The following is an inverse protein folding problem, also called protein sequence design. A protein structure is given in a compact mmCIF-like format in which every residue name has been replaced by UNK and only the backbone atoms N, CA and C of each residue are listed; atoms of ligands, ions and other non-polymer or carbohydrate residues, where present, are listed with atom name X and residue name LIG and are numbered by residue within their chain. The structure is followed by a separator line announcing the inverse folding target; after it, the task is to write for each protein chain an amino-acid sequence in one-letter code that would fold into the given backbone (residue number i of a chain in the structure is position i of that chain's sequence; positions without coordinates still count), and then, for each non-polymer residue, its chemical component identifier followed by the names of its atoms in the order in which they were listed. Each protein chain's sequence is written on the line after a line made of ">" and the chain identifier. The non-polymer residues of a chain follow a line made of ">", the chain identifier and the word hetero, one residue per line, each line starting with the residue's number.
data_IF_632626329401
#
_entry.id   IF_632626329401
#
_cell.length_a   1.000
_cell.length_b   1.000
_cell.length_c   1.000
_cell.angle_alpha   90.00
_cell.angle_beta   90.00
_cell.angle_gamma   90.00
#
_symmetry.space_group_name_H-M   'P 1'
#
loop_
_entity.id
_entity.type
_entity.pdbx_description
1 polymer ?
#
# COMPACT_ATOMS: atom_id res chain seq x y z
N UNK A 1 64.07 -49.88 -38.65
CA UNK A 1 64.33 -48.93 -37.90
C UNK A 1 64.18 -47.49 -39.14
N UNK A 2 62.70 -46.95 -38.89
CA UNK A 2 62.62 -45.17 -39.37
C UNK A 2 61.90 -44.55 -38.57
N UNK A 3 61.98 -43.50 -37.42
CA UNK A 3 60.95 -43.04 -36.86
C UNK A 3 60.43 -42.42 -37.26
N UNK A 4 58.95 -42.01 -37.18
CA UNK A 4 58.45 -40.81 -37.51
C UNK A 4 58.44 -39.62 -36.61
N UNK A 5 58.30 -38.59 -37.32
CA UNK A 5 58.20 -37.24 -36.64
C UNK A 5 57.55 -36.78 -35.82
N UNK A 6 57.35 -36.00 -34.63
CA UNK A 6 56.37 -35.57 -33.92
C UNK A 6 56.33 -34.37 -34.25
N UNK A 7 55.47 -33.87 -35.09
CA UNK A 7 54.68 -32.93 -35.61
C UNK A 7 53.90 -32.22 -34.44
N UNK A 8 54.38 -31.34 -33.45
CA UNK A 8 53.77 -31.08 -32.13
C UNK A 8 52.95 -29.72 -32.57
N UNK A 9 51.57 -29.85 -32.92
CA UNK A 9 50.69 -29.22 -32.89
C UNK A 9 50.92 -28.39 -32.78
N UNK A 10 50.72 -26.70 -33.00
CA UNK A 10 50.47 -25.57 -32.30
C UNK A 10 49.13 -25.48 -31.73
N UNK A 11 49.13 -24.94 -30.53
CA UNK A 11 47.72 -24.70 -29.90
C UNK A 11 47.17 -23.52 -30.28
N UNK A 12 46.78 -22.96 -31.17
CA UNK A 12 45.69 -22.26 -31.32
C UNK A 12 45.19 -21.34 -30.21
N UNK A 13 45.78 -19.99 -29.48
CA UNK A 13 44.74 -19.38 -28.28
C UNK A 13 43.60 -20.02 -29.46
N UNK A 14 41.85 -20.19 -28.43
CA UNK A 14 40.90 -19.94 -29.05
C UNK A 14 39.99 -18.83 -29.23
N UNK A 15 39.64 -19.28 -30.55
CA UNK A 15 39.25 -17.69 -31.41
C UNK A 15 38.23 -16.93 -30.54
N UNK A 16 38.28 -15.39 -30.34
CA UNK A 16 37.89 -14.52 -29.70
C UNK A 16 36.43 -14.83 -30.44
N UNK A 17 35.29 -14.48 -29.62
CA UNK A 17 34.51 -14.09 -30.21
C UNK A 17 33.78 -12.99 -30.35
N UNK A 18 33.17 -11.82 -31.04
CA UNK A 18 32.47 -10.81 -31.04
C UNK A 18 31.18 -10.81 -30.23
N UNK A 19 31.15 -9.96 -29.93
CA UNK A 19 29.57 -9.41 -29.51
C UNK A 19 28.64 -9.69 -30.32
N UNK A 20 28.50 -9.68 -31.64
CA UNK A 20 27.45 -10.00 -32.50
C UNK A 20 27.37 -11.85 -33.11
N UNK A 21 28.67 -12.12 -32.73
CA UNK A 21 28.71 -13.46 -32.82
C UNK A 21 28.69 -14.30 -31.81
N UNK A 22 27.83 -13.89 -30.79
CA UNK A 22 27.57 -14.22 -29.27
C UNK A 22 26.09 -14.04 -29.28
N UNK A 23 25.27 -12.52 -30.01
CA UNK A 23 24.01 -12.91 -30.26
C UNK A 23 23.42 -13.94 -31.31
N UNK A 24 24.26 -14.11 -32.67
CA UNK A 24 23.93 -14.94 -33.67
C UNK A 24 23.99 -16.40 -32.85
N UNK A 25 24.90 -16.71 -32.13
CA UNK A 25 25.01 -17.87 -31.21
C UNK A 25 23.30 -18.24 -30.11
N UNK A 26 23.19 -17.28 -29.64
CA UNK A 26 21.94 -17.52 -28.83
C UNK A 26 20.99 -17.47 -29.90
N UNK A 27 20.49 -16.77 -30.68
CA UNK A 27 19.80 -17.09 -31.75
C UNK A 27 19.51 -18.29 -32.73
N UNK A 28 20.75 -18.73 -32.86
CA UNK A 28 21.20 -20.26 -33.52
C UNK A 28 20.18 -21.57 -32.36
N UNK A 29 20.68 -21.44 -31.13
CA UNK A 29 20.26 -22.24 -29.75
C UNK A 29 19.01 -22.16 -29.64
N UNK A 30 18.21 -21.08 -29.79
CA UNK A 30 16.53 -21.15 -29.75
C UNK A 30 15.91 -21.24 -31.08
N UNK A 31 16.30 -21.53 -32.10
CA UNK A 31 15.82 -22.09 -33.34
C UNK A 31 16.31 -23.95 -33.55
N UNK A 32 16.98 -24.30 -33.10
CA UNK A 32 17.84 -25.51 -33.43
C UNK A 32 18.11 -25.75 -31.88
N UNK A 33 17.58 -28.06 -31.86
CA UNK A 33 17.48 -28.60 -30.69
C UNK A 33 18.85 -28.37 -30.23
N UNK A 34 18.81 -28.06 -28.71
CA UNK A 34 19.95 -27.77 -27.57
C UNK A 34 20.96 -28.53 -27.20
N UNK A 35 20.46 -29.96 -28.21
CA UNK A 35 21.30 -31.28 -27.55
C UNK A 35 22.84 -31.20 -28.22
N UNK A 36 23.02 -31.03 -29.69
CA UNK A 36 24.26 -30.87 -30.34
C UNK A 36 25.23 -29.99 -30.15
N UNK A 37 24.79 -28.80 -29.94
CA UNK A 37 25.85 -27.73 -30.10
C UNK A 37 26.63 -27.51 -28.85
N UNK A 38 27.87 -27.81 -29.13
CA UNK A 38 28.78 -27.25 -27.93
C UNK A 38 28.99 -25.95 -27.87
N UNK A 39 28.98 -25.32 -26.70
CA UNK A 39 29.18 -23.89 -26.42
C UNK A 39 31.02 -23.73 -26.66
N UNK A 40 31.11 -22.40 -27.07
CA UNK A 40 32.66 -22.16 -27.58
C UNK A 40 33.71 -22.07 -26.37
N UNK A 41 34.87 -22.73 -26.42
CA UNK A 41 35.39 -22.19 -24.98
C UNK A 41 35.90 -21.27 -24.17
N UNK A 42 35.61 -20.45 -24.96
CA UNK A 42 35.61 -19.21 -24.76
C UNK A 42 34.96 -18.31 -23.89
N UNK A 43 33.46 -18.65 -24.49
CA UNK A 43 32.48 -18.92 -23.35
C UNK A 43 32.30 -18.91 -21.47
N UNK A 44 32.90 -20.43 -22.14
CA UNK A 44 32.63 -21.19 -20.58
C UNK A 44 34.47 -21.10 -19.94
N UNK A 45 35.29 -19.92 -20.21
CA UNK A 45 36.25 -19.78 -19.82
C UNK A 45 36.02 -18.27 -18.62
N UNK A 46 36.40 -18.83 -17.66
CA UNK A 46 36.35 -17.58 -16.91
C UNK A 46 36.78 -16.30 -16.52
N UNK A 47 37.70 -16.23 -17.48
CA UNK A 47 39.17 -15.34 -18.10
C UNK A 47 38.50 -14.32 -19.10
N UNK A 48 37.42 -14.97 -19.54
CA UNK A 48 36.73 -13.91 -20.80
C UNK A 48 35.65 -13.32 -20.13
N UNK A 49 34.92 -13.75 -18.88
CA UNK A 49 34.30 -12.49 -18.29
C UNK A 49 34.63 -11.24 -18.41
N UNK A 50 35.54 -10.25 -18.10
CA UNK A 50 36.16 -9.20 -18.14
C UNK A 50 36.02 -8.79 -19.54
N UNK A 51 36.14 -9.35 -20.83
CA UNK A 51 36.31 -9.27 -22.02
C UNK A 51 34.55 -9.74 -22.50
N UNK A 52 33.21 -10.17 -22.15
CA UNK A 52 31.94 -10.32 -22.41
C UNK A 52 31.34 -9.05 -21.60
N UNK A 53 31.64 -9.21 -20.34
CA UNK A 53 31.56 -7.47 -19.69
C UNK A 53 31.46 -5.99 -20.45
N UNK A 54 32.79 -6.09 -21.11
CA UNK A 54 33.46 -4.55 -21.89
C UNK A 54 32.64 -5.07 -23.01
N UNK A 55 32.05 -5.89 -23.55
CA UNK A 55 31.18 -5.67 -24.72
C UNK A 55 29.92 -5.09 -24.38
N UNK A 56 29.21 -5.58 -23.30
CA UNK A 56 28.13 -4.87 -22.91
C UNK A 56 28.06 -3.36 -22.60
N UNK A 57 29.50 -2.78 -22.01
CA UNK A 57 30.07 -1.06 -21.99
C UNK A 57 29.95 -0.60 -23.21
N UNK A 58 30.57 -1.27 -24.02
CA UNK A 58 30.86 -0.42 -25.34
C UNK A 58 29.50 -0.62 -26.40
N UNK A 59 28.65 -1.77 -26.26
CA UNK A 59 26.95 -1.50 -26.30
C UNK A 59 26.18 -0.37 -25.42
N UNK A 60 26.29 0.28 -24.68
CA UNK A 60 25.68 1.13 -24.12
C UNK A 60 26.08 2.44 -24.39
N UNK A 61 27.48 2.47 -24.65
CA UNK A 61 28.27 3.37 -25.14
C UNK A 61 27.89 3.85 -26.88
N UNK A 62 27.44 3.16 -27.43
CA UNK A 62 27.11 3.32 -28.62
C UNK A 62 26.15 4.18 -28.98
N UNK A 63 25.92 5.63 -29.38
CA UNK A 63 24.58 6.24 -29.20
C UNK A 63 23.62 6.01 -30.15
N UNK A 64 23.45 5.16 -30.96
CA UNK A 64 22.44 4.75 -32.32
C UNK A 64 22.02 3.03 -31.70
N UNK A 65 20.40 3.46 -31.12
CA UNK A 65 19.85 1.76 -30.36
C UNK A 65 20.31 1.65 -29.79
N UNK A 66 21.58 2.00 -28.67
CA UNK A 66 21.67 1.55 -26.73
C UNK A 66 20.74 0.75 -26.52
N UNK A 67 19.86 0.92 -26.69
CA UNK A 67 18.49 0.15 -25.44
C UNK A 67 18.30 -1.39 -26.30
N UNK A 68 18.34 -1.42 -27.58
CA UNK A 68 17.98 -3.00 -27.98
C UNK A 68 19.40 -3.33 -28.43
N UNK A 69 20.04 -2.60 -28.64
CA UNK A 69 21.44 -3.24 -28.93
C UNK A 69 22.08 -3.86 -26.87
N UNK A 70 21.75 -3.26 -25.95
CA UNK A 70 22.60 -3.55 -24.90
C UNK A 70 20.97 -4.82 -24.55
N UNK A 71 19.63 -4.50 -24.94
CA UNK A 71 19.14 -5.72 -24.71
C UNK A 71 19.08 -7.06 -25.18
N UNK A 72 19.37 -6.99 -26.68
CA UNK A 72 19.88 -8.05 -27.43
C UNK A 72 20.89 -9.05 -26.74
N UNK A 73 21.63 -8.22 -26.08
CA UNK A 73 23.06 -8.52 -25.81
C UNK A 73 23.15 -9.37 -24.74
N UNK A 74 22.06 -8.56 -23.38
CA UNK A 74 22.21 -9.15 -22.20
C UNK A 74 21.23 -10.28 -22.32
N UNK A 75 20.33 -10.20 -22.90
CA UNK A 75 19.42 -11.39 -23.07
C UNK A 75 19.60 -12.26 -24.02
N UNK A 76 20.88 -12.26 -24.44
CA UNK A 76 21.56 -13.56 -25.75
C UNK A 76 22.46 -14.46 -24.17
N UNK A 77 22.93 -13.32 -23.95
CA UNK A 77 24.31 -14.00 -22.72
C UNK A 77 22.74 -14.24 -21.28
N UNK A 78 21.85 -14.56 -20.88
CA UNK A 78 21.25 -14.56 -19.81
C UNK A 78 20.81 -16.29 -20.74
N UNK A 79 20.09 -16.10 -22.18
CA UNK A 79 19.69 -17.51 -22.35
C UNK A 79 20.74 -18.30 -22.50
N UNK A 80 21.69 -18.22 -23.18
CA UNK A 80 22.69 -19.37 -23.04
C UNK A 80 23.40 -19.64 -21.94
N UNK A 81 23.32 -18.89 -20.72
CA UNK A 81 23.10 -19.16 -19.30
C UNK A 81 22.63 -20.30 -19.01
N UNK A 82 21.12 -20.02 -19.05
CA UNK A 82 20.30 -20.79 -18.91
C UNK A 82 19.91 -22.06 -19.44
N UNK A 83 20.38 -22.19 -20.65
CA UNK A 83 20.54 -23.40 -21.74
C UNK A 83 21.67 -24.05 -21.02
N UNK A 84 22.70 -23.47 -20.67
CA UNK A 84 23.94 -24.65 -20.58
C UNK A 84 24.55 -24.22 -19.10
N UNK A 85 23.83 -24.79 -17.71
CA UNK A 85 24.35 -24.37 -16.51
C UNK A 85 25.79 -25.19 -16.00
N UNK A 86 26.63 -24.56 -16.51
CA UNK A 86 27.97 -24.81 -16.55
C UNK A 86 28.70 -24.09 -15.16
N UNK A 87 29.00 -24.58 -14.73
CA UNK A 87 29.54 -23.62 -13.25
C UNK A 87 30.38 -22.12 -13.88
N UNK A 88 31.59 -22.07 -15.15
CA UNK A 88 32.18 -21.29 -15.12
C UNK A 88 30.79 -20.24 -15.97
N UNK A 89 29.81 -20.34 -16.83
CA UNK A 89 28.80 -19.94 -16.99
C UNK A 89 27.95 -19.33 -16.06
N UNK A 90 27.49 -19.67 -15.01
CA UNK A 90 26.71 -19.30 -13.92
C UNK A 90 27.65 -18.46 -13.36
N UNK A 91 29.13 -18.49 -13.09
CA UNK A 91 30.06 -17.31 -12.41
C UNK A 91 30.04 -16.22 -12.96
N UNK A 92 29.42 -16.49 -14.46
CA UNK A 92 29.29 -14.36 -15.05
C UNK A 92 28.16 -13.87 -14.47
N UNK A 93 26.76 -14.33 -14.15
CA UNK A 93 25.32 -13.95 -14.17
C UNK A 93 25.34 -13.21 -12.86
N UNK A 94 26.06 -13.39 -11.56
CA UNK A 94 26.54 -12.09 -10.83
C UNK A 94 27.39 -10.39 -11.35
N UNK A 95 28.39 -11.11 -12.13
CA UNK A 95 29.22 -9.65 -12.58
C UNK A 95 28.04 -9.19 -13.92
N UNK A 96 27.21 -9.88 -14.63
CA UNK A 96 26.79 -8.94 -15.67
C UNK A 96 25.33 -8.66 -15.22
N UNK A 97 24.64 -9.07 -13.74
CA UNK A 97 23.61 -8.53 -13.42
C UNK A 97 24.48 -6.91 -12.39
N UNK A 98 25.42 -6.94 -12.11
CA UNK A 98 26.28 -6.09 -10.98
C UNK A 98 26.35 -4.82 -12.69
N UNK A 99 26.80 -5.02 -13.68
CA UNK A 99 27.73 -4.44 -14.57
C UNK A 99 26.25 -3.74 -15.36
N UNK A 100 25.00 -4.58 -15.45
CA UNK A 100 24.11 -3.82 -16.30
C UNK A 100 23.62 -2.93 -14.84
N UNK A 101 23.28 -3.33 -13.64
CA UNK A 101 22.61 -2.45 -12.87
C UNK A 101 23.33 -1.02 -12.78
N UNK A 102 25.09 -1.30 -12.58
CA UNK A 102 25.77 0.06 -12.59
C UNK A 102 25.78 0.72 -14.21
N UNK A 103 25.17 0.16 -14.96
CA UNK A 103 24.71 1.11 -16.48
C UNK A 103 23.33 1.73 -16.23
N UNK A 104 22.14 1.13 -15.28
CA UNK A 104 20.96 1.45 -15.30
C UNK A 104 21.07 2.69 -14.09
N UNK A 105 21.59 2.23 -13.36
CA UNK A 105 21.27 3.48 -11.87
C UNK A 105 22.64 4.69 -11.98
N UNK A 106 23.80 4.30 -13.67
CA UNK A 106 24.48 5.62 -13.19
C UNK A 106 23.65 6.44 -14.67
N UNK A 107 22.44 5.89 -15.25
CA UNK A 107 21.97 6.84 -16.18
C UNK A 107 22.43 6.49 -17.42
N UNK A 108 23.37 5.29 -18.40
CA UNK A 108 24.30 5.12 -19.22
C UNK A 108 23.26 4.14 -20.10
N UNK A 109 22.20 3.63 -19.42
CA UNK A 109 21.28 3.03 -20.44
C UNK A 109 20.30 3.92 -20.67
N UNK A 110 19.22 4.00 -21.78
CA UNK A 110 17.97 4.42 -21.05
C UNK A 110 16.86 3.44 -20.37
N UNK A 111 16.32 4.14 -19.50
CA UNK A 111 15.06 3.34 -18.79
C UNK A 111 13.58 3.44 -19.70
N UNK A 112 13.27 1.93 -20.59
CA UNK A 112 12.15 1.66 -21.21
C UNK A 112 11.76 0.94 -20.97
N UNK A 113 10.84 0.00 -21.97
CA UNK A 113 10.53 -1.64 -21.88
C UNK A 113 11.56 -2.19 -21.92
N UNK A 114 12.79 -2.15 -22.30
CA UNK A 114 13.52 -3.18 -22.89
C UNK A 114 14.30 -3.56 -21.45
N UNK A 115 14.79 -1.95 -20.48
CA UNK A 115 15.18 -2.09 -19.82
C UNK A 115 14.85 -3.10 -18.73
N UNK A 116 12.82 -2.78 -18.84
CA UNK A 116 12.33 -3.50 -17.82
C UNK A 116 12.34 -5.05 -18.29
N UNK A 117 12.20 -5.61 -19.55
CA UNK A 117 12.38 -6.49 -19.56
C UNK A 117 13.38 -7.08 -19.43
N UNK A 118 14.54 -7.03 -19.40
CA UNK A 118 15.93 -7.37 -18.47
C UNK A 118 16.11 -7.91 -17.11
N UNK A 119 15.19 -6.70 -16.28
CA UNK A 119 15.46 -6.60 -15.12
C UNK A 119 14.43 -7.67 -14.65
N UNK A 120 13.20 -8.25 -15.51
CA UNK A 120 12.36 -9.03 -14.79
C UNK A 120 13.34 -10.61 -15.04
N UNK A 121 13.72 -10.71 -16.85
CA UNK A 121 14.50 -11.50 -16.99
C UNK A 121 15.75 -12.04 -15.30
N UNK A 122 16.41 -11.07 -15.06
CA UNK A 122 17.26 -11.53 -14.36
C UNK A 122 16.40 -11.53 -12.69
N UNK A 123 15.07 -10.74 -12.36
CA UNK A 123 14.57 -11.29 -11.24
C UNK A 123 14.28 -12.50 -11.44
N UNK A 124 13.90 -13.42 -12.68
CA UNK A 124 13.80 -14.69 -12.64
C UNK A 124 14.96 -15.62 -12.76
N UNK A 125 15.76 -15.40 -12.35
CA UNK A 125 17.14 -16.02 -12.02
C UNK A 125 18.27 -15.66 -11.35
N UNK A 126 17.45 -14.87 -10.10
CA UNK A 126 18.03 -14.16 -8.67
C UNK A 126 18.10 -15.92 -7.50
N UNK A 127 17.73 -16.39 -8.15
CA UNK A 127 18.09 -18.13 -7.31
C UNK A 127 19.02 -18.41 -7.47
N UNK A 128 19.72 -18.53 -8.73
CA UNK A 128 21.00 -18.82 -9.58
C UNK A 128 22.62 -18.10 -9.23
N UNK A 129 21.81 -16.98 -8.80
CA UNK A 129 23.14 -16.18 -8.04
C UNK A 129 23.65 -16.42 -6.79
N UNK A 130 24.97 -16.19 -6.86
CA UNK A 130 25.86 -16.84 -5.41
C UNK A 130 25.23 -15.83 -4.34
N UNK A 131 24.70 -16.32 -3.15
CA UNK A 131 23.99 -15.34 -2.41
C UNK A 131 25.12 -14.35 -1.76
N UNK A 132 26.26 -14.68 -2.11
CA UNK A 132 27.49 -14.14 -0.86
C UNK A 132 27.26 -12.38 -1.97
N UNK A 133 26.75 -12.35 -3.11
CA UNK A 133 27.40 -11.27 -3.88
C UNK A 133 25.30 -10.48 -4.15
N UNK A 134 24.37 -11.16 -3.56
CA UNK A 134 23.13 -10.67 -3.38
C UNK A 134 23.41 -9.14 -2.53
N UNK A 135 24.19 -9.20 -1.70
CA UNK A 135 24.67 -7.80 -1.05
C UNK A 135 24.76 -6.71 -2.20
N UNK A 136 25.72 -7.02 -2.53
CA UNK A 136 26.21 -5.70 -3.70
C UNK A 136 24.91 -5.83 -4.24
N UNK A 137 24.00 -6.43 -5.14
CA UNK A 137 22.49 -5.94 -5.73
C UNK A 137 22.10 -5.14 -4.81
N UNK A 138 21.21 -5.07 -3.74
CA UNK A 138 20.51 -4.78 -2.79
C UNK A 138 21.08 -3.45 -2.53
N UNK A 139 22.35 -2.90 -2.56
CA UNK A 139 23.43 -1.88 -2.10
C UNK A 139 23.36 -0.91 -2.71
N UNK A 140 23.56 -1.74 -4.42
CA UNK A 140 23.14 -0.57 -5.92
C UNK A 140 21.81 -0.51 -5.66
N UNK A 141 20.72 -1.03 -5.05
CA UNK A 141 19.20 -0.60 -5.70
C UNK A 141 19.01 0.31 -4.94
N UNK A 142 19.26 -0.03 -3.63
CA UNK A 142 18.88 1.10 -2.19
C UNK A 142 19.57 2.38 -2.90
N UNK A 143 21.03 2.89 -2.78
CA UNK A 143 21.79 3.57 -2.91
C UNK A 143 21.35 4.46 -4.28
N UNK A 144 20.49 3.72 -5.28
CA UNK A 144 19.81 4.89 -6.13
C UNK A 144 18.71 5.29 -5.73
N UNK A 145 17.88 4.91 -4.77
CA UNK A 145 16.28 5.43 -4.70
C UNK A 145 16.31 7.14 -4.69
N UNK A 146 17.24 7.89 -4.27
CA UNK A 146 17.43 9.31 -4.36
C UNK A 146 17.38 9.46 -5.63
N UNK A 147 17.64 8.84 -6.70
CA UNK A 147 17.52 9.63 -8.26
C UNK A 147 15.99 9.04 -8.68
N UNK A 148 15.45 8.19 -8.26
CA UNK A 148 13.90 7.78 -8.52
C UNK A 148 12.73 9.06 -8.65
N UNK A 149 12.82 9.12 -9.61
CA UNK A 149 11.99 10.49 -10.08
C UNK A 149 10.61 10.35 -11.34
N UNK A 150 11.07 9.36 -12.03
CA UNK A 150 10.03 8.83 -13.11
C UNK A 150 9.56 7.33 -12.70
N UNK A 151 8.58 7.07 -13.42
CA UNK A 151 8.14 4.99 -13.08
C UNK A 151 9.05 4.34 -13.52
N UNK A 152 9.57 4.73 -14.91
CA UNK A 152 10.74 3.91 -15.64
C UNK A 152 12.21 4.19 -14.92
N UNK A 153 12.44 4.79 -14.05
CA UNK A 153 13.46 4.53 -12.80
C UNK A 153 13.07 3.66 -11.76
N UNK A 154 12.17 3.15 -11.50
CA UNK A 154 11.96 2.26 -10.17
C UNK A 154 11.51 0.90 -10.35
N UNK A 155 11.92 0.56 -12.33
CA UNK A 155 12.06 -0.33 -12.24
C UNK A 155 13.17 -1.63 -11.74
N UNK A 156 13.99 -1.12 -11.16
CA UNK A 156 14.93 -1.85 -10.39
C UNK A 156 14.20 -2.26 -8.66
N UNK A 157 13.67 -2.14 -8.67
CA UNK A 157 12.41 -2.45 -6.99
C UNK A 157 12.18 -3.62 -7.38
N UNK A 158 11.87 -4.03 -8.58
CA UNK A 158 11.46 -5.38 -8.81
C UNK A 158 12.35 -5.98 -7.88
N UNK A 159 13.55 -5.92 -7.91
CA UNK A 159 14.49 -6.90 -7.85
C UNK A 159 14.85 -7.04 -6.15
N UNK A 160 14.53 -6.55 -5.43
CA UNK A 160 14.48 -6.10 -3.93
C UNK A 160 13.92 -7.43 -2.81
N UNK A 161 12.48 -7.22 -3.26
CA UNK A 161 11.93 -8.15 -2.48
C UNK A 161 12.12 -9.43 -2.28
N UNK A 162 12.54 -9.87 -3.18
CA UNK A 162 13.44 -11.44 -3.91
C UNK A 162 14.90 -11.29 -3.23
N UNK A 163 15.58 -10.70 -3.56
CA UNK A 163 17.05 -10.22 -2.69
C UNK A 163 16.88 -10.78 -1.20
N UNK A 164 15.96 -9.25 -0.78
CA UNK A 164 16.02 -9.09 0.56
C UNK A 164 15.64 -10.54 0.96
N UNK A 165 14.31 -11.52 1.01
CA UNK A 165 14.20 -12.55 1.38
C UNK A 165 15.41 -14.11 1.28
N UNK A 166 16.15 -13.85 -0.35
CA UNK A 166 17.11 -14.60 -0.10
C UNK A 166 18.56 -14.42 0.90
N UNK A 167 18.56 -13.00 1.34
CA UNK A 167 19.63 -12.92 2.14
C UNK A 167 19.20 -13.66 3.56
N UNK A 168 17.74 -12.90 4.05
CA UNK A 168 17.35 -13.71 4.98
C UNK A 168 17.19 -15.05 5.54
N UNK A 169 16.90 -15.92 4.98
CA UNK A 169 16.69 -16.94 4.77
C UNK A 169 18.20 -17.71 4.74
N UNK A 170 19.43 -17.19 4.46
CA UNK A 170 20.35 -17.51 4.35
C UNK A 170 21.07 -17.92 5.18
N UNK A 171 21.57 -19.13 5.83
CA UNK A 171 22.85 -19.42 6.62
C UNK A 171 24.32 -19.34 6.19
N UNK A 172 24.66 -18.51 5.10
CA UNK A 172 25.79 -18.24 4.47
C UNK A 172 26.36 -16.84 4.77
N UNK A 173 24.84 -16.00 4.69
CA UNK A 173 25.36 -14.75 5.22
C UNK A 173 26.19 -14.69 6.66
N UNK A 174 26.55 -13.48 7.00
CA UNK A 174 26.75 -13.49 8.43
C UNK A 174 25.85 -12.26 8.67
N UNK A 175 24.82 -12.86 10.23
CA UNK A 175 23.84 -11.68 10.91
C UNK A 175 23.04 -10.97 9.57
N UNK A 176 22.10 -11.84 9.00
CA UNK A 176 21.58 -11.64 7.95
C UNK A 176 20.42 -10.85 8.18
N UNK A 177 19.81 -10.93 8.95
CA UNK A 177 18.90 -10.53 9.66
C UNK A 177 19.18 -9.24 10.22
N UNK A 178 20.36 -8.71 11.06
CA UNK A 178 21.06 -7.60 11.17
C UNK A 178 21.59 -6.61 9.53
N UNK A 179 22.11 -7.29 8.79
CA UNK A 179 22.09 -6.57 7.29
C UNK A 179 20.85 -6.50 6.80
N UNK A 180 20.00 -7.13 6.93
CA UNK A 180 18.26 -6.91 6.24
C UNK A 180 17.56 -5.82 7.29
N UNK A 181 17.97 -5.45 8.23
CA UNK A 181 16.88 -4.67 9.18
C UNK A 181 18.04 -3.39 8.73
N UNK A 182 19.59 -3.64 8.82
CA UNK A 182 20.20 -1.98 8.11
C UNK A 182 19.77 -1.40 6.64
N UNK A 183 19.21 -2.51 5.77
CA UNK A 183 18.50 -2.25 4.42
C UNK A 183 17.32 -1.47 5.14
N UNK A 184 16.26 -2.34 5.43
CA UNK A 184 15.31 -1.46 5.58
C UNK A 184 15.48 0.04 6.14
N UNK A 185 16.43 0.14 7.52
CA UNK A 185 16.22 1.48 8.13
C UNK A 185 17.08 2.77 6.74
N UNK A 186 17.76 2.23 5.94
CA UNK A 186 18.35 2.66 5.24
C UNK A 186 16.95 2.99 4.08
N UNK A 187 16.32 2.24 3.48
CA UNK A 187 14.95 2.32 3.00
C UNK A 187 13.93 3.51 3.59
N UNK A 188 13.53 3.42 4.68
CA UNK A 188 13.43 4.39 5.63
C UNK A 188 13.68 5.67 5.98
N UNK A 189 14.90 6.07 5.87
CA UNK A 189 15.92 7.25 6.32
C UNK A 189 15.68 8.20 5.04
N UNK A 190 15.86 7.32 3.88
CA UNK A 190 15.89 7.33 2.40
C UNK A 190 14.72 8.67 2.16
N UNK A 191 15.45 9.78 1.37
CA UNK A 191 13.90 10.69 1.14
C UNK A 191 13.19 9.83 -0.31
N UNK A 192 12.05 10.09 -0.10
CA UNK A 192 10.99 9.38 -1.24
C UNK A 192 10.42 10.28 -2.35
N UNK A 193 10.64 10.14 -3.43
CA UNK A 193 9.80 10.99 -4.52
C UNK A 193 8.50 10.25 -4.30
N UNK A 194 7.45 10.80 -4.87
CA UNK A 194 6.02 10.61 -5.01
C UNK A 194 6.22 9.29 -5.98
N UNK A 195 6.86 9.48 -6.90
CA UNK A 195 6.89 7.39 -7.42
C UNK A 195 7.55 7.13 -6.72
N UNK A 196 8.59 6.94 -6.00
CA UNK A 196 8.90 6.04 -5.14
C UNK A 196 7.92 5.72 -3.95
N UNK A 197 7.65 6.65 -3.60
CA UNK A 197 6.34 5.96 -2.10
C UNK A 197 5.32 4.90 -3.13
N UNK A 198 4.58 5.60 -4.06
CA UNK A 198 3.78 4.37 -4.71
C UNK A 198 4.24 2.95 -5.11
N UNK A 199 5.37 3.07 -5.17
CA UNK A 199 6.27 2.04 -5.43
C UNK A 199 6.44 0.89 -4.46
N UNK A 200 6.80 1.83 -3.53
CA UNK A 200 7.31 1.00 -1.95
C UNK A 200 6.20 0.61 -1.69
N UNK A 201 4.98 1.43 -1.54
CA UNK A 201 3.88 0.53 -0.84
C UNK A 201 3.29 -0.52 -1.94
N UNK A 202 3.45 -0.38 -3.05
CA UNK A 202 2.97 -1.70 -3.84
C UNK A 202 3.79 -2.91 -3.77
N UNK A 203 5.23 -2.80 -3.31
CA UNK A 203 6.16 -4.04 -3.45
C UNK A 203 6.23 -4.08 -1.91
N UNK A 204 6.15 -3.79 -0.96
CA UNK A 204 6.13 -4.16 0.31
C UNK A 204 5.54 -5.16 0.71
N UNK A 205 3.77 -5.44 0.25
CA UNK A 205 3.55 -6.62 -0.47
C UNK A 205 4.20 -7.79 -0.01
N UNK A 206 5.48 -8.17 -1.07
CA UNK A 206 6.27 -9.14 -1.43
C UNK A 206 7.40 -9.50 -0.09
N UNK A 207 7.79 -8.44 0.75
CA UNK A 207 8.36 -8.75 1.85
C UNK A 207 8.12 -8.20 3.46
N UNK A 208 6.93 -7.68 3.34
CA UNK A 208 6.14 -7.62 4.30
C UNK A 208 6.92 -8.52 5.96
N UNK A 209 6.76 -9.75 5.28
CA UNK A 209 7.43 -10.69 6.75
C UNK A 209 8.51 -9.99 6.96
N UNK A 210 9.34 -9.51 6.30
CA UNK A 210 10.93 -8.87 7.10
C UNK A 210 10.57 -7.68 8.18
N UNK A 211 9.62 -6.89 8.21
CA UNK A 211 9.82 -5.71 8.46
C UNK A 211 8.71 -5.64 9.82
N UNK A 212 10.17 -5.56 11.13
CA UNK A 212 9.57 -5.45 12.44
C UNK A 212 8.19 -4.76 12.56
N UNK A 213 7.92 -4.62 13.86
CA UNK A 213 6.41 -3.95 14.52
C UNK A 213 7.40 -2.20 14.76
N UNK A 214 8.69 -1.74 14.45
CA UNK A 214 8.74 -0.47 14.99
C UNK A 214 8.78 -0.16 13.62
N UNK A 215 9.48 -0.55 12.74
CA UNK A 215 10.33 -0.16 11.59
C UNK A 215 8.62 0.20 10.30
N UNK A 216 7.55 -1.11 10.87
CA UNK A 216 6.48 -0.57 10.16
C UNK A 216 5.43 0.23 10.44
N UNK A 217 5.72 0.72 12.03
CA UNK A 217 5.17 2.27 12.25
C UNK A 217 5.80 3.39 11.87
N UNK A 218 7.65 3.18 11.68
CA UNK A 218 8.15 4.31 11.23
C UNK A 218 7.75 4.32 9.27
N UNK A 219 7.74 3.58 8.70
CA UNK A 219 7.49 2.94 7.49
C UNK A 219 5.59 3.77 7.21
N UNK A 220 5.03 3.22 8.29
CA UNK A 220 3.95 4.22 7.45
C UNK A 220 3.16 5.39 8.31
N UNK A 221 4.14 5.56 9.28
CA UNK A 221 4.16 7.34 10.01
C UNK A 221 4.50 7.97 8.48
N UNK A 222 5.58 7.94 7.85
CA UNK A 222 6.02 8.26 6.81
C UNK A 222 5.42 8.53 5.68
N UNK A 223 4.80 6.94 5.04
CA UNK A 223 3.56 7.40 4.51
C UNK A 223 2.66 8.87 4.68
N UNK A 224 1.82 8.75 5.59
CA UNK A 224 1.27 9.54 5.87
C UNK A 224 1.46 11.02 6.09
N UNK A 225 2.59 11.36 6.58
CA UNK A 225 3.76 12.08 6.64
C UNK A 225 3.63 12.95 5.22
N UNK A 226 4.00 12.30 4.14
CA UNK A 226 4.24 12.14 2.65
C UNK A 226 2.45 12.63 2.07
N UNK A 227 2.03 11.72 2.56
CA UNK A 227 0.36 12.24 2.37
C UNK A 227 -0.21 13.67 2.58
N UNK A 228 0.35 14.07 3.62
CA UNK A 228 0.13 15.33 4.01
C UNK A 228 0.99 16.66 2.77
N UNK A 229 1.69 16.28 2.76
CA UNK A 229 3.19 17.40 2.61
C UNK A 229 3.23 17.03 0.98
N UNK A 230 3.17 15.98 -0.08
CA UNK A 230 3.32 15.89 -1.06
C UNK A 230 2.02 15.12 -2.27
N UNK A 231 1.42 14.77 -1.58
CA UNK A 231 0.68 13.49 -2.65
C UNK A 231 -0.32 14.82 -2.60
N UNK A 232 -0.61 14.62 -3.96
CA UNK A 232 -1.95 15.28 -4.63
C UNK A 232 -3.58 14.66 -4.26
N UNK A 233 -3.78 15.62 -3.75
CA UNK A 233 -5.66 15.29 -3.35
C UNK A 233 -6.36 14.11 -4.41
N UNK A 234 -6.23 14.36 -5.61
CA UNK A 234 -6.46 13.08 -6.86
C UNK A 234 -5.62 11.57 -6.55
N UNK A 235 -4.68 11.10 -6.00
CA UNK A 235 -3.68 10.91 -6.07
C UNK A 235 -4.17 9.97 -4.98
N UNK A 236 -4.16 10.48 -3.93
CA UNK A 236 -4.93 9.90 -2.37
C UNK A 236 -5.80 8.74 -2.34
N UNK A 237 -6.71 8.63 -3.00
CA UNK A 237 -7.75 7.47 -3.65
C UNK A 237 -6.85 6.17 -3.62
N UNK A 238 -6.22 6.36 -4.67
CA UNK A 238 -5.10 5.22 -5.17
C UNK A 238 -4.28 4.56 -4.27
N UNK A 239 -3.47 5.48 -3.77
CA UNK A 239 -2.72 5.23 -2.46
C UNK A 239 -3.30 4.10 -1.23
N UNK A 240 -4.52 4.77 -0.84
CA UNK A 240 -5.29 5.10 0.41
C UNK A 240 -5.92 3.19 -0.62
N UNK A 241 -6.43 2.63 -1.17
CA UNK A 241 -6.39 1.55 -2.22
C UNK A 241 -5.28 0.63 -1.96
N UNK A 242 -4.24 1.27 -2.06
CA UNK A 242 -3.20 0.33 -2.01
C UNK A 242 -2.55 -0.36 -0.35
N UNK A 243 -2.96 1.21 0.56
CA UNK A 243 -2.59 0.55 1.99
C UNK A 243 -3.78 0.00 2.26
N UNK A 244 -4.67 0.03 1.55
CA UNK A 244 -5.80 -1.19 2.32
C UNK A 244 -5.38 -2.38 1.27
N UNK A 245 -5.25 -2.87 0.48
CA UNK A 245 -4.54 -4.08 -0.03
C UNK A 245 -3.21 -4.55 0.97
N UNK A 246 -2.59 -3.91 1.54
CA UNK A 246 -1.46 -3.98 2.27
C UNK A 246 -2.08 -4.61 3.49
N UNK A 247 -3.14 -3.57 4.09
CA UNK A 247 -3.69 -4.06 5.50
C UNK A 247 -4.11 -5.20 5.14
N UNK A 248 -5.04 -5.73 4.57
CA UNK A 248 -5.90 -6.92 4.03
C UNK A 248 -4.40 -8.12 3.89
N UNK A 249 -3.82 -7.74 3.47
CA UNK A 249 -2.24 -8.65 4.06
C UNK A 249 -1.67 -9.11 5.26
N UNK A 250 -2.29 -8.31 6.08
CA UNK A 250 -1.44 -8.31 7.37
C UNK A 250 -0.88 -7.54 8.01
N UNK A 251 -0.39 -6.28 7.09
CA UNK A 251 0.28 -5.78 7.43
C UNK A 251 -0.21 -4.48 8.46
N UNK A 252 0.07 -4.14 9.47
CA UNK A 252 -0.60 -2.73 10.12
C UNK A 252 -1.96 -2.76 10.20
N UNK A 253 -2.84 -3.52 10.16
CA UNK A 253 -4.04 -3.70 9.67
C UNK A 253 -4.94 -2.35 10.42
N UNK A 254 -4.66 -1.98 11.93
CA UNK A 254 -4.72 -1.19 12.80
C UNK A 254 -4.62 -0.09 12.60
N UNK A 255 -3.33 0.10 12.16
CA UNK A 255 -2.64 1.24 11.89
C UNK A 255 -2.90 2.19 10.87
N UNK A 256 -2.59 1.27 9.67
CA UNK A 256 -3.65 1.24 8.66
C UNK A 256 -4.86 2.35 8.61
N UNK A 257 -5.76 1.75 9.37
CA UNK A 257 -6.97 1.87 9.49
C UNK A 257 -7.12 3.39 10.25
N UNK A 258 -6.50 3.23 11.11
CA UNK A 258 -6.18 4.25 12.02
C UNK A 258 -6.00 5.94 11.22
N UNK A 259 -4.61 5.53 10.82
CA UNK A 259 -4.27 6.65 9.70
C UNK A 259 -4.77 7.04 9.14
N UNK A 260 -5.70 5.93 8.38
CA UNK A 260 -6.71 7.00 7.26
C UNK A 260 -7.71 7.71 8.28
N UNK A 261 -8.02 6.84 8.85
CA UNK A 261 -9.10 7.64 9.53
C UNK A 261 -8.90 9.06 10.66
N UNK A 262 -7.76 9.04 10.71
CA UNK A 262 -7.15 10.65 11.54
C UNK A 262 -6.58 11.64 10.24
N UNK A 263 -6.08 11.12 9.11
CA UNK A 263 -5.76 12.11 7.98
C UNK A 263 -7.17 12.81 7.46
N UNK A 264 -7.95 11.84 7.09
CA UNK A 264 -9.13 12.67 6.23
C UNK A 264 -10.00 13.11 7.93
N UNK A 265 -10.26 12.55 8.87
CA UNK A 265 -10.98 13.71 10.22
C UNK A 265 -10.29 14.34 10.47
N UNK A 266 -8.88 14.68 10.14
CA UNK A 266 -8.49 16.34 10.61
C UNK A 266 -8.82 17.69 9.64
N UNK A 267 -8.62 18.76 10.55
CA UNK A 267 -8.86 20.03 9.86
C UNK A 267 -8.45 20.41 7.97
N UNK A 268 -8.23 19.21 7.57
CA UNK A 268 -7.29 19.70 6.07
C UNK A 268 -8.65 20.38 5.46
N UNK A 269 -8.45 21.34 4.77
CA UNK A 269 -9.40 22.61 4.32
C UNK A 269 -9.58 22.65 2.70
N UNK A 270 -9.85 21.16 2.92
CA UNK A 270 -10.31 20.96 1.31
C UNK A 270 -11.51 21.40 0.79
N UNK A 271 -11.99 22.21 -0.46
CA UNK A 271 -13.30 22.55 -1.13
C UNK A 271 -14.29 21.33 -1.31
N UNK A 272 -14.68 21.63 -2.05
CA UNK A 272 -15.73 20.00 -2.88
C UNK A 272 -14.54 19.17 -3.42
N UNK A 273 -13.23 19.14 -4.02
CA UNK A 273 -12.66 18.11 -4.47
C UNK A 273 -12.53 17.52 -3.14
N UNK A 274 -11.47 18.06 -2.21
CA UNK A 274 -11.47 16.85 -0.73
C UNK A 274 -12.41 16.33 -0.96
N UNK A 275 -13.73 17.05 -0.29
CA UNK A 275 -15.15 16.01 -0.18
C UNK A 275 -14.88 14.48 -0.83
N UNK A 276 -15.00 14.79 -2.75
CA UNK A 276 -15.04 13.97 -3.12
C UNK A 276 -14.29 12.88 -3.21
N UNK A 277 -13.01 13.53 -3.02
CA UNK A 277 -11.73 12.19 -2.78
C UNK A 277 -11.91 11.67 -1.43
N UNK A 278 -12.64 12.14 -0.39
CA UNK A 278 -13.11 11.21 0.73
C UNK A 278 -14.14 10.35 0.33
N UNK A 279 -15.21 10.63 -0.48
CA UNK A 279 -16.32 9.45 -1.14
C UNK A 279 -15.73 8.48 -1.75
N UNK A 280 -14.50 8.45 -2.88
CA UNK A 280 -14.29 7.48 -3.60
C UNK A 280 -13.61 6.86 -2.29
N UNK A 281 -12.23 7.80 -1.37
CA UNK A 281 -11.59 6.75 -0.35
C UNK A 281 -12.87 6.12 0.77
N UNK A 282 -13.82 6.49 1.16
CA UNK A 282 -14.90 5.64 1.37
C UNK A 282 -15.42 4.50 0.75
N UNK A 283 -15.99 4.43 -0.21
CA UNK A 283 -15.99 3.43 -1.04
C UNK A 283 -14.85 2.26 -0.92
N UNK A 284 -13.89 2.39 -1.42
CA UNK A 284 -12.40 2.07 -1.35
C UNK A 284 -12.41 1.30 0.15
N UNK A 285 -12.67 1.66 1.48
CA UNK A 285 -12.89 1.38 2.68
C UNK A 285 -13.35 -0.01 2.29
N UNK A 286 -14.85 0.61 1.85
CA UNK A 286 -16.16 -0.44 2.45
C UNK A 286 -15.93 -1.58 1.14
N UNK A 287 -15.63 -1.29 0.44
CA UNK A 287 -14.80 -2.75 -0.77
C UNK A 287 -13.80 -3.50 0.15
N UNK A 288 -12.89 -3.35 0.83
CA UNK A 288 -11.55 -3.55 1.55
C UNK A 288 -12.66 -4.49 2.62
N UNK A 289 -13.28 -3.70 3.28
CA UNK A 289 -13.77 -4.60 4.21
C UNK A 289 -14.91 -5.47 4.20
N UNK A 290 -15.72 -5.59 2.96
CA UNK A 290 -16.25 -6.79 2.05
C UNK A 290 -15.52 -8.14 1.91
N UNK A 291 -14.59 -7.57 1.08
CA UNK A 291 -13.27 -8.32 0.85
C UNK A 291 -12.69 -9.31 2.15
N UNK A 292 -12.40 -8.65 3.21
CA UNK A 292 -11.95 -8.75 4.28
C UNK A 292 -12.34 -8.54 5.63
N UNK A 293 -13.73 -9.19 6.33
CA UNK A 293 -13.70 -8.32 7.33
C UNK A 293 -13.37 -8.12 8.61
N UNK A 294 -11.74 -8.80 8.36
CA UNK A 294 -11.29 -8.54 9.49
C UNK A 294 -10.63 -6.94 9.76
N UNK A 295 -10.79 -5.60 8.56
CA UNK A 295 -10.45 -4.66 8.35
C UNK A 295 -11.89 -3.98 9.01
N UNK A 296 -12.94 -4.27 8.83
CA UNK A 296 -14.12 -4.25 9.63
C UNK A 296 -14.30 -3.85 11.07
N UNK A 297 -13.65 -5.21 11.74
CA UNK A 297 -13.34 -5.15 13.22
C UNK A 297 -12.32 -4.00 13.82
N UNK A 298 -11.17 -4.19 12.82
CA UNK A 298 -9.88 -2.72 13.28
C UNK A 298 -10.97 -1.49 13.23
N UNK A 299 -11.77 -1.16 12.50
CA UNK A 299 -12.89 -0.10 12.13
C UNK A 299 -13.63 0.20 13.67
N UNK A 300 -14.34 -0.97 13.94
CA UNK A 300 -15.25 -1.11 15.23
C UNK A 300 -14.10 -0.35 15.89
N UNK A 301 -12.58 -1.53 16.51
CA UNK A 301 -12.12 -1.23 17.39
C UNK A 301 -11.56 0.05 18.02
N UNK A 302 -10.99 0.30 17.03
CA UNK A 302 -10.63 2.06 17.11
C UNK A 302 -11.25 2.88 17.73
N UNK A 303 -12.87 3.20 17.31
CA UNK A 303 -13.71 3.60 18.20
C UNK A 303 -13.62 3.38 20.23
N UNK A 304 -14.13 1.86 19.77
CA UNK A 304 -14.51 1.51 21.11
C UNK A 304 -12.94 1.86 22.38
N UNK A 305 -12.00 1.77 21.70
CA UNK A 305 -10.63 2.10 22.33
C UNK A 305 -10.12 3.65 22.20
N UNK A 306 -10.34 3.95 21.82
CA UNK A 306 -9.69 5.44 21.84
C UNK A 306 -10.63 6.72 20.91
N UNK A 307 -10.81 7.31 22.17
CA UNK A 307 -12.43 8.56 21.95
C UNK A 307 -11.93 9.81 20.80
N UNK A 308 -10.53 9.67 21.21
CA UNK A 308 -10.13 10.82 19.87
C UNK A 308 -9.75 10.19 18.18
N UNK A 309 -9.86 9.15 18.31
CA UNK A 309 -10.56 8.87 17.00
C UNK A 309 -11.52 9.33 16.73
N UNK A 310 -12.31 9.68 17.18
CA UNK A 310 -13.63 9.86 16.73
C UNK A 310 -13.92 11.02 15.93
N UNK A 311 -14.12 11.10 14.61
CA UNK A 311 -14.19 12.18 14.21
C UNK A 311 -14.84 12.09 12.68
N UNK A 312 -15.70 13.40 11.99
CA UNK A 312 -16.71 13.15 10.90
C UNK A 312 -15.97 12.05 10.12
N UNK A 313 -15.21 11.80 9.84
CA UNK A 313 -14.20 11.00 8.69
C UNK A 313 -14.98 9.31 9.29
N UNK A 314 -14.67 8.99 10.79
CA UNK A 314 -14.39 8.04 11.45
C UNK A 314 -16.60 7.95 11.35
N UNK A 315 -16.74 8.45 11.70
CA UNK A 315 -18.76 8.46 11.77
C UNK A 315 -19.12 7.91 10.03
N UNK A 316 -18.46 8.89 9.36
CA UNK A 316 -18.96 8.55 7.71
C UNK A 316 -18.45 6.96 7.53
N UNK A 317 -17.05 6.55 7.67
CA UNK A 317 -16.53 5.04 7.94
C UNK A 317 -17.74 4.33 8.66
N UNK A 318 -17.93 4.45 9.92
CA UNK A 318 -18.88 3.46 10.81
C UNK A 318 -20.26 3.40 9.50
N UNK A 319 -20.61 4.64 9.31
CA UNK A 319 -21.93 4.59 8.82
C UNK A 319 -21.90 3.76 7.14
N UNK A 320 -20.78 3.70 6.32
CA UNK A 320 -20.34 2.93 5.75
C UNK A 320 -20.44 1.39 5.66
N UNK A 321 -19.80 0.91 6.50
CA UNK A 321 -19.42 -0.35 7.63
C UNK A 321 -21.08 -0.77 7.88
N UNK A 322 -21.74 0.05 8.46
CA UNK A 322 -23.42 -0.17 8.88
C UNK A 322 -24.00 -0.85 7.49
N UNK A 323 -23.24 -0.72 6.36
CA UNK A 323 -24.41 -0.96 4.96
C UNK A 323 -23.99 -2.43 4.64
N UNK A 324 -23.01 -3.02 5.57
CA UNK A 324 -22.38 -4.82 5.51
C UNK A 324 -22.92 -5.53 6.11
N UNK A 325 -23.84 -6.55 6.42
CA UNK A 325 -25.03 -6.44 7.15
C UNK A 325 -24.76 -7.32 8.56
N UNK A 326 -23.35 -7.92 8.17
CA UNK A 326 -22.90 -8.10 9.62
C UNK A 326 -22.22 -7.63 10.45
N UNK A 327 -22.01 -6.24 9.72
CA UNK A 327 -21.67 -4.78 10.48
C UNK A 327 -23.08 -3.97 10.92
N UNK A 328 -23.83 -4.10 10.58
CA UNK A 328 -24.97 -3.20 10.55
C UNK A 328 -25.21 -2.97 11.91
N UNK A 329 -25.74 -3.40 12.75
CA UNK A 329 -25.91 -3.17 14.37
C UNK A 329 -25.11 -2.78 14.82
N UNK A 330 -23.77 -3.34 15.08
CA UNK A 330 -22.36 -3.38 15.65
C UNK A 330 -21.81 -1.96 15.40
N UNK A 331 -21.67 -1.66 13.94
CA UNK A 331 -21.51 -0.25 13.70
C UNK A 331 -22.25 1.29 14.24
N UNK A 332 -23.79 0.99 14.23
CA UNK A 332 -24.92 1.82 15.01
C UNK A 332 -24.55 1.89 16.26
N UNK A 333 -24.91 1.03 17.12
CA UNK A 333 -24.17 0.62 18.41
C UNK A 333 -23.08 1.25 18.68
N UNK A 334 -21.88 1.32 17.78
CA UNK A 334 -20.68 1.79 18.50
C UNK A 334 -21.29 3.17 18.48
N UNK A 335 -21.23 3.99 17.67
CA UNK A 335 -21.62 5.57 17.31
C UNK A 335 -22.71 6.13 17.90
N UNK A 336 -24.11 5.02 18.86
CA UNK A 336 -25.10 5.26 20.42
C UNK A 336 -23.60 5.25 21.21
N UNK A 337 -23.36 4.59 21.58
CA UNK A 337 -22.82 4.48 22.56
C UNK A 337 -21.73 5.59 22.95
N UNK A 338 -21.11 5.58 21.73
CA UNK A 338 -19.61 6.76 22.04
C UNK A 338 -20.64 7.76 22.60
N UNK A 339 -21.80 8.57 21.41
CA UNK A 339 -22.36 9.12 22.09
C UNK A 339 -22.55 9.54 23.18
N UNK A 340 -24.08 8.36 23.75
CA UNK A 340 -24.54 7.97 25.02
C UNK A 340 -23.64 8.41 26.33
N UNK A 341 -22.36 7.58 26.23
CA UNK A 341 -20.99 7.77 27.17
C UNK A 341 -20.69 9.30 27.22
N UNK A 342 -20.32 9.89 26.22
CA UNK A 342 -19.95 11.20 26.48
C UNK A 342 -21.26 12.60 26.95
N UNK A 343 -22.37 12.06 26.56
CA UNK A 343 -23.37 12.72 27.26
C UNK A 343 -23.33 12.83 28.83
N UNK A 344 -23.27 11.04 28.99
CA UNK A 344 -23.66 10.84 30.54
C UNK A 344 -22.32 11.35 31.34
N UNK A 345 -21.08 11.01 30.94
CA UNK A 345 -19.55 11.89 31.38
C UNK A 345 -19.86 13.21 31.51
N UNK A 346 -20.20 14.15 30.23
CA UNK A 346 -20.29 15.19 31.05
C UNK A 346 -21.37 15.73 31.77
N UNK A 347 -22.54 14.92 32.06
CA UNK A 347 -23.74 15.16 32.78
C UNK A 347 -23.49 14.87 34.26
N UNK A 348 -22.48 13.74 34.02
CA UNK A 348 -21.57 13.28 35.97
C UNK A 348 -20.51 14.79 36.14
N UNK A 349 -19.57 14.99 35.60
CA UNK A 349 -18.76 15.93 35.03
C UNK A 349 -19.48 16.92 35.89
N UNK A 350 -20.48 18.15 34.97
CA UNK A 350 -21.34 18.83 35.44
C UNK A 350 -21.74 18.68 37.23
N UNK A 351 -22.09 17.89 37.05
CA UNK A 351 -22.72 17.55 38.99
C UNK A 351 -21.42 17.15 40.09
N UNK A 352 -20.22 16.74 39.11
CA UNK A 352 -18.91 16.50 40.56
C UNK A 352 -18.81 17.51 40.85
N UNK A 353 -18.39 18.07 42.08
CA UNK A 353 -18.22 19.16 43.10
C UNK A 353 -16.09 18.98 43.43
N UNK A 354 -15.60 17.80 42.75
CA UNK A 354 -14.34 17.52 43.21
C UNK A 354 -13.50 17.85 41.73
N UNK A 355 -14.44 17.86 40.76
CA UNK A 355 -13.67 17.92 39.41
C UNK A 355 -13.67 19.31 38.83
N UNK A 356 -12.17 19.56 38.60
CA UNK A 356 -12.07 20.96 38.32
C UNK A 356 -12.56 21.20 36.98
N UNK A 357 -12.66 22.96 37.14
CA UNK A 357 -13.81 23.07 36.00
C UNK A 357 -13.00 23.19 34.60
N UNK A 358 -11.59 23.09 34.51
CA UNK A 358 -10.49 22.73 32.90
C UNK A 358 -11.42 21.49 32.50
N UNK A 359 -11.45 20.08 33.64
CA UNK A 359 -11.32 18.79 33.30
C UNK A 359 -13.37 18.72 32.94
N UNK A 360 -14.01 19.75 33.63
CA UNK A 360 -15.39 19.78 33.26
C UNK A 360 -15.92 20.21 31.94
N UNK A 361 -15.45 21.61 31.25
CA UNK A 361 -15.14 21.73 30.14
C UNK A 361 -14.53 20.84 29.02
N UNK A 362 -13.38 19.92 29.66
CA UNK A 362 -12.86 18.78 28.16
C UNK A 362 -14.18 18.12 27.97
N UNK A 363 -14.80 17.15 28.94
CA UNK A 363 -16.11 16.70 28.64
C UNK A 363 -16.85 17.06 28.28
N UNK A 364 -17.27 18.46 28.22
CA UNK A 364 -18.28 19.40 27.38
C UNK A 364 -17.81 19.20 26.15
N UNK A 365 -16.74 19.70 25.90
CA UNK A 365 -15.96 20.14 24.25
C UNK A 365 -15.94 18.43 23.71
N UNK A 366 -15.52 17.54 24.24
CA UNK A 366 -16.15 16.47 23.84
C UNK A 366 -17.01 15.24 23.75
N UNK A 367 -18.09 15.83 24.44
CA UNK A 367 -19.49 15.77 23.49
C UNK A 367 -20.32 16.53 22.60
N UNK A 368 -19.72 17.93 22.02
CA UNK A 368 -19.63 18.78 21.29
C UNK A 368 -18.87 18.23 20.12
N UNK A 369 -18.01 17.81 20.21
CA UNK A 369 -17.14 17.05 18.85
C UNK A 369 -17.90 16.17 18.31
N UNK A 370 -18.03 15.17 19.33
CA UNK A 370 -18.84 14.28 19.04
C UNK A 370 -20.23 14.77 18.05
N UNK A 371 -21.55 15.10 18.65
CA UNK A 371 -22.29 15.99 17.73
C UNK A 371 -22.04 16.38 16.66
N UNK A 372 -20.76 17.25 17.08
CA UNK A 372 -20.61 18.46 15.25
C UNK A 372 -20.00 17.06 14.27
N UNK A 373 -19.50 16.04 14.84
CA UNK A 373 -18.82 15.03 14.11
C UNK A 373 -19.84 14.16 13.60
N UNK A 374 -20.64 14.03 14.08
CA UNK A 374 -22.35 13.05 13.24
C UNK A 374 -22.74 14.29 12.61
N UNK A 375 -22.93 15.42 12.87
CA UNK A 375 -23.66 16.15 11.70
C UNK A 375 -23.12 16.49 10.35
N UNK A 376 -21.41 16.61 10.86
CA UNK A 376 -20.67 16.80 9.49
C UNK A 376 -21.12 15.71 8.42
N UNK A 377 -21.23 14.48 8.86
CA UNK A 377 -21.07 13.64 8.30
C UNK A 377 -22.20 13.38 7.49
N UNK A 378 -23.41 13.78 8.04
CA UNK A 378 -24.33 14.18 7.32
C UNK A 378 -24.21 14.78 6.02
N UNK A 379 -23.90 16.15 6.47
CA UNK A 379 -24.20 17.07 5.95
C UNK A 379 -22.89 17.02 4.83
N UNK A 380 -21.99 16.27 4.70
CA UNK A 380 -21.47 15.67 3.63
C UNK A 380 -21.54 14.61 3.19
N UNK A 381 -22.78 14.13 3.23
CA UNK A 381 -23.47 12.98 2.66
C UNK A 381 -23.34 12.79 1.27
N UNK A 382 -24.06 14.34 0.47
CA UNK A 382 -24.28 14.39 -1.11
C UNK A 382 -22.72 14.57 -1.92
N UNK A 383 -22.01 14.21 -1.14
CA UNK A 383 -20.57 14.74 -1.95
C UNK A 383 -19.75 13.03 -2.78
N UNK A 384 -20.65 12.15 -3.18
CA UNK A 384 -20.48 10.23 -3.74
C UNK A 384 -20.51 10.04 -2.70
N UNK A 385 -21.41 9.82 -1.58
CA UNK A 385 -21.60 8.92 0.04
C UNK A 385 -22.76 8.60 0.15
N UNK A 386 -23.51 8.57 -1.26
CA UNK A 386 -25.46 8.39 -0.88
C UNK A 386 -25.38 6.87 -0.10
N UNK A 387 -24.69 6.49 -0.54
CA UNK A 387 -24.77 4.97 -0.21
C UNK A 387 -24.67 4.79 1.46
N UNK A 388 -24.21 6.05 1.78
CA UNK A 388 -24.18 5.70 3.74
C UNK A 388 -25.83 6.18 3.98
N UNK A 389 -26.22 6.42 2.97
CA UNK A 389 -28.08 7.29 3.37
C UNK A 389 -28.88 5.93 4.48
N UNK A 390 -29.08 4.87 4.05
CA UNK A 390 -29.73 4.03 4.88
C UNK A 390 -29.41 3.91 6.28
N UNK A 391 -28.01 3.82 6.32
CA UNK A 391 -27.21 3.57 7.90
C UNK A 391 -27.57 5.03 8.83
N UNK A 392 -27.78 6.46 7.75
CA UNK A 392 -28.01 7.82 8.72
C UNK A 392 -29.07 7.41 8.91
N UNK A 393 -30.48 7.25 8.13
CA UNK A 393 -31.87 6.93 9.16
C UNK A 393 -32.20 5.87 9.87
N UNK A 394 -31.29 4.40 10.05
CA UNK A 394 -30.95 3.89 11.12
C UNK A 394 -30.32 4.51 12.51
N UNK A 395 -29.41 5.46 12.14
CA UNK A 395 -28.85 5.97 13.36
C UNK A 395 -29.77 7.32 13.83
N UNK A 396 -30.46 8.22 13.01
CA UNK A 396 -31.31 9.19 13.28
C UNK A 396 -32.52 8.58 14.14
N UNK A 397 -33.02 7.52 13.73
CA UNK A 397 -34.21 6.81 14.79
C UNK A 397 -33.40 6.30 15.54
N UNK A 398 -33.03 5.25 15.45
CA UNK A 398 -32.11 4.76 16.68
C UNK A 398 -31.98 5.81 17.95
N UNK A 399 -31.35 7.13 17.50
CA UNK A 399 -31.32 8.06 18.45
C UNK A 399 -32.65 8.20 18.83
N UNK A 400 -33.44 8.75 18.24
CA UNK A 400 -35.14 8.78 18.42
C UNK A 400 -35.71 8.31 19.40
N UNK A 401 -35.30 6.82 19.08
CA UNK A 401 -36.13 5.43 20.07
C UNK A 401 -35.29 5.63 21.39
N UNK A 402 -34.34 5.83 21.50
CA UNK A 402 -33.12 5.12 22.81
C UNK A 402 -33.70 6.34 23.90
N UNK A 403 -34.83 7.22 23.50
CA UNK A 403 -35.38 8.19 24.91
C UNK A 403 -36.72 7.70 25.25
N UNK A 404 -37.09 6.50 24.67
CA UNK A 404 -38.20 5.84 25.06
C UNK A 404 -38.26 4.83 26.10
N UNK A 405 -37.04 4.33 26.45
CA UNK A 405 -36.17 3.32 27.43
C UNK A 405 -35.75 3.80 28.78
N UNK A 406 -35.40 4.96 28.53
CA UNK A 406 -35.25 6.03 30.01
C UNK A 406 -35.14 7.22 30.18
N UNK A 407 -35.51 7.76 31.13
CA UNK A 407 -35.82 9.11 31.25
C UNK A 407 -35.00 9.94 31.16
N UNK A 408 -34.70 10.31 29.84
CA UNK A 408 -33.68 11.33 29.94
C UNK A 408 -33.97 12.95 29.80
N UNK A 409 -35.14 13.60 30.14
CA UNK A 409 -35.17 14.85 29.99
C UNK A 409 -34.58 16.13 30.40
N UNK A 410 -33.50 16.10 31.04
CA UNK A 410 -32.73 16.97 31.49
C UNK A 410 -31.15 17.08 30.90
N UNK A 411 -31.04 17.41 30.02
CA UNK A 411 -29.88 17.63 29.15
C UNK A 411 -30.35 19.26 29.02
N UNK A 412 -29.73 20.31 30.13
CA UNK A 412 -30.16 21.58 30.10
C UNK A 412 -29.45 22.38 28.92
N UNK A 413 -30.53 23.13 27.99
CA UNK A 413 -30.74 23.73 26.90
C UNK A 413 -29.14 24.86 26.90
N UNK A 414 -28.74 25.08 28.17
CA UNK A 414 -27.77 26.21 28.45
C UNK A 414 -26.52 25.80 27.69
N UNK A 415 -26.02 24.43 28.19
CA UNK A 415 -24.97 24.05 27.52
C UNK A 415 -23.93 23.63 26.10
N UNK A 416 -25.39 24.03 25.12
CA UNK A 416 -25.30 24.26 24.28
C UNK A 416 -25.11 22.73 23.47
N UNK A 417 -25.19 21.49 24.13
CA UNK A 417 -25.89 20.67 23.19
C UNK A 417 -27.18 19.92 23.14
N UNK A 418 -27.31 19.43 22.41
CA UNK A 418 -28.76 19.45 21.53
C UNK A 418 -29.19 18.06 22.45
N UNK A 419 -28.70 16.98 22.91
CA UNK A 419 -29.18 15.94 23.36
C UNK A 419 -29.78 14.88 22.62
N UNK A 420 -29.91 13.58 22.89
CA UNK A 420 -30.35 12.30 22.18
C UNK A 420 -31.51 12.94 20.72
N UNK A 421 -32.61 13.05 21.67
CA UNK A 421 -33.84 13.11 20.61
C UNK A 421 -33.66 14.75 19.72
N UNK A 422 -33.14 15.46 20.11
CA UNK A 422 -32.76 16.77 19.36
C UNK A 422 -31.77 16.34 17.97
N UNK A 423 -30.76 15.56 18.85
CA UNK A 423 -30.11 15.34 17.51
C UNK A 423 -30.50 14.19 16.81
N UNK A 424 -31.16 13.22 17.06
CA UNK A 424 -31.85 12.49 16.00
C UNK A 424 -33.09 12.90 14.97
N UNK A 425 -33.16 14.33 15.53
CA UNK A 425 -34.05 14.93 14.85
C UNK A 425 -33.43 16.01 13.42
N UNK A 426 -32.04 16.41 14.30
CA UNK A 426 -31.26 17.25 13.26
C UNK A 426 -31.11 16.33 12.63
N UNK A 427 -30.26 14.97 12.65
CA UNK A 427 -29.70 14.20 11.62
C UNK A 427 -30.40 14.04 10.90
N UNK A 428 -31.96 14.12 10.51
CA UNK A 428 -32.72 13.67 10.08
C UNK A 428 -33.10 14.43 9.25
N UNK A 429 -33.08 15.93 9.84
CA UNK A 429 -33.58 16.87 8.96
C UNK A 429 -32.68 17.72 8.22
N UNK A 430 -31.11 17.60 8.43
CA UNK A 430 -30.16 17.33 7.82
C UNK A 430 -29.91 16.38 6.74
N UNK A 431 -30.08 15.89 6.85
CA UNK A 431 -30.58 14.46 5.82
C UNK A 431 -31.42 14.87 4.23
N UNK A 432 -32.46 15.16 5.00
CA UNK A 432 -33.54 15.94 4.41
C UNK A 432 -33.19 16.94 3.39
N UNK A 433 -32.66 18.01 4.06
CA UNK A 433 -32.06 19.51 2.89
C UNK A 433 -31.06 19.51 2.12
N UNK A 434 -29.88 17.93 2.54
CA UNK A 434 -28.84 18.01 1.93
C UNK A 434 -29.18 17.07 0.28
N UNK A 435 -30.89 16.37 0.50
CA UNK A 435 -30.51 15.48 -0.81
C UNK A 435 -32.30 15.41 -1.25
N UNK A 436 -32.42 16.70 -1.99
CA UNK A 436 -33.60 17.04 -2.46
C UNK A 436 -34.33 16.20 -3.67
N UNK A 437 -33.14 15.23 -4.42
CA UNK A 437 -33.71 14.53 -5.33
C UNK A 437 -33.92 13.12 -4.91
N UNK A 438 -33.56 12.88 -3.66
CA UNK A 438 -33.59 11.49 -2.92
C UNK A 438 -34.87 11.67 -1.68
N UNK A 439 -35.75 13.21 -1.63
CA UNK A 439 -36.89 13.14 -1.37
C UNK A 439 -37.75 11.95 -1.27
N UNK A 440 -37.94 11.97 -1.97
CA UNK A 440 -38.80 10.82 -2.62
C UNK A 440 -38.60 9.23 -2.14
N UNK A 441 -37.28 8.63 -2.31
CA UNK A 441 -36.43 7.69 -1.84
C UNK A 441 -36.44 7.27 -0.33
N UNK A 442 -36.23 8.55 0.55
CA UNK A 442 -36.00 9.14 1.46
C UNK A 442 -37.30 8.59 2.34
N UNK A 443 -38.08 9.33 1.73
CA UNK A 443 -39.71 9.38 1.96
C UNK A 443 -40.12 8.25 2.17
N UNK A 444 -39.75 7.25 0.74
CA UNK A 444 -40.18 5.75 0.89
C UNK A 444 -40.11 5.38 2.00
N UNK A 445 -38.71 5.07 2.39
CA UNK A 445 -37.23 4.33 3.02
C UNK A 445 -38.04 5.13 4.29
N UNK A 446 -38.55 6.18 4.74
CA UNK A 446 -38.19 6.95 6.16
C UNK A 446 -40.28 6.84 6.36
N UNK A 447 -41.44 6.14 5.43
CA UNK A 447 -42.77 5.97 5.18
C UNK A 447 -42.60 4.41 5.42
N UNK A 448 -41.32 3.25 4.79
CA UNK A 448 -41.37 1.74 5.02
C UNK A 448 -40.79 1.48 6.54
N UNK A 449 -40.02 2.63 6.93
CA UNK A 449 -39.30 2.36 8.15
C UNK A 449 -40.30 2.65 9.31
N UNK A 450 -41.35 3.91 9.51
CA UNK A 450 -42.02 4.22 9.95
C UNK A 450 -43.46 3.00 9.88
N UNK A 451 -43.68 2.37 9.02
CA UNK A 451 -44.71 1.61 8.64
C UNK A 451 -44.76 0.45 9.25
N UNK A 452 -42.98 0.17 9.39
CA UNK A 452 -42.26 -1.47 10.25
C UNK A 452 -42.52 -1.04 11.74
N UNK A 453 -42.27 0.41 12.03
CA UNK A 453 -42.64 0.43 13.70
C UNK A 453 -43.63 0.64 13.70
N UNK A 454 -44.38 1.14 13.00
CA UNK A 454 -46.09 0.98 13.30
C UNK A 454 -46.49 0.14 12.82
N UNK A 455 -45.99 -1.27 12.54
CA UNK A 455 -46.58 -2.66 12.29
C UNK A 455 -46.46 -3.06 14.00
N UNK A 456 -44.57 -3.06 14.39
CA UNK A 456 -44.44 -3.30 15.35
C UNK A 456 -45.34 -2.68 16.44
N UNK A 457 -45.88 -1.63 16.55
CA UNK A 457 -46.64 -0.81 17.38
C UNK A 457 -47.70 -1.62 17.67
N UNK A 458 -48.34 -1.90 16.64
CA UNK A 458 -49.88 -2.47 16.56
C UNK A 458 -49.84 -4.22 16.84
N UNK A 459 -48.49 -4.74 16.65
CA UNK A 459 -48.11 -6.34 16.92
C UNK A 459 -48.17 -6.52 18.90
N UNK A 460 -47.63 -5.55 19.23
CA UNK A 460 -47.12 -5.33 21.00
C UNK A 460 -48.27 -4.76 21.41
N UNK A 461 -49.34 -3.85 21.08
CA UNK A 461 -50.90 -3.51 21.82
C UNK A 461 -51.51 -4.23 21.33
N UNK A 462 -51.48 -5.69 20.73
CA UNK A 462 -52.49 -6.79 20.96
C UNK A 462 -52.19 -7.85 21.97
#
# INVERSE_FOLDING_TARGET
>A
MRSPENSRGAMHPPSQLTDAEIISLAQHHHHFNPVSSQLPPFLLAESSHPILLSFLHSRAAAAADSSTAVSDYVSSLISLISHHPCAALSSLLPALLHAYLSLFTSLKIPHDRNSLSIIQQFAGHLDAIEIRKIPEVIDLVVSYFPQISELDDAQVLILLPKCIELVRISSEIDKPVEYVNSVLDAVIECDWSNVLLIKLVESIRDFASCIDKVRRREFLQKIFAKMREDVEMQDLPGLVYQLLVLAAKGFGKREVIEGIVLYFGGANKGGSVMKQVEGTVLLHVNFAVKQDPSLGQEVLGLVRQDSRAFNHFTVTVLLSVARIRRFSDSAIDILKTALFNAYKDHKFAKVCRWLPNELKEEYLENARVIEKAILKSVNGSHYGREHIIPSIVQLGFGLLHAVEEGAQKEISKSDGLLGTDELGTQVLKCLFEVHDMSRNEVSDLVYNMANEALLFLLLVLK
#
